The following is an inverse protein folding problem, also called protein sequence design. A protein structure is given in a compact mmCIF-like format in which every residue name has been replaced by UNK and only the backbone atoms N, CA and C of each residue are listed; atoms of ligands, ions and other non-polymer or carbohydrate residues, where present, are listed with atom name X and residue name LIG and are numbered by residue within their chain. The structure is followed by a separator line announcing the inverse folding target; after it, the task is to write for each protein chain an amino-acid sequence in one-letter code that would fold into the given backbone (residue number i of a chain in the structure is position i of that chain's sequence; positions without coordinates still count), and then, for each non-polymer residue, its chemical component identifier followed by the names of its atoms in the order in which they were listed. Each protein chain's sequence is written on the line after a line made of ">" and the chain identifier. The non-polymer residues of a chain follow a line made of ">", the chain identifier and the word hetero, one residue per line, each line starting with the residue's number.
data_IF_737779816242
#
_entry.id   IF_737779816242
#
_cell.length_a   1.000
_cell.length_b   1.000
_cell.length_c   1.000
_cell.angle_alpha   90.00
_cell.angle_beta   90.00
_cell.angle_gamma   90.00
#
_symmetry.space_group_name_H-M   'P 1'
#
loop_
_entity.id
_entity.type
_entity.pdbx_description
1 polymer ?
#
# COMPACT_ATOMS: atom_id res chain seq x y z
N UNK A 1 4.09 -7.16 13.79
CA UNK A 1 3.65 -6.53 12.34
C UNK A 1 3.80 -7.28 11.49
N UNK A 2 5.49 -8.04 11.11
CA UNK A 2 5.82 -9.09 10.24
C UNK A 2 4.42 -9.94 9.93
N UNK A 3 4.21 -11.07 10.42
CA UNK A 3 3.51 -12.08 10.92
C UNK A 3 2.20 -11.89 10.11
N UNK A 4 1.46 -10.72 10.90
CA UNK A 4 0.38 -10.28 10.69
C UNK A 4 0.06 -9.55 9.14
N UNK A 5 1.37 -8.70 8.77
CA UNK A 5 1.25 -9.06 7.09
C UNK A 5 1.03 -9.64 6.40
N UNK A 6 2.07 -10.95 6.50
CA UNK A 6 1.71 -12.21 5.66
C UNK A 6 0.70 -12.63 6.19
N UNK A 7 -0.44 -12.59 7.39
CA UNK A 7 -1.60 -13.33 7.48
C UNK A 7 -2.77 -12.68 6.57
N UNK A 8 -2.04 -11.71 6.43
CA UNK A 8 -3.19 -10.43 5.77
C UNK A 8 -3.07 -10.61 3.88
N UNK A 9 -2.01 -10.91 3.88
CA UNK A 9 -1.96 -11.60 2.31
C UNK A 9 -2.68 -12.63 1.81
N UNK A 10 -2.61 -13.59 2.67
CA UNK A 10 -3.26 -14.62 2.20
C UNK A 10 -4.85 -14.99 1.93
N UNK A 11 -5.40 -13.52 2.20
CA UNK A 11 -6.64 -13.42 1.78
C UNK A 11 -6.76 -13.22 0.10
N UNK A 12 -5.56 -12.73 -0.58
CA UNK A 12 -5.90 -12.59 -1.63
C UNK A 12 -5.58 -13.62 -2.56
N UNK A 13 -5.37 -13.44 -3.92
CA UNK A 13 -5.40 -14.53 -4.91
C UNK A 13 -3.95 -14.60 -5.12
N UNK A 14 -2.95 -15.77 -5.39
CA UNK A 14 -2.00 -16.43 -5.36
C UNK A 14 -1.46 -17.85 -5.53
N UNK A 15 -1.18 -17.65 -6.29
CA UNK A 15 -0.72 -19.54 -6.91
C UNK A 15 -0.05 -20.43 -5.79
N UNK A 16 -0.21 -21.52 -6.14
CA UNK A 16 -0.11 -22.32 -4.42
C UNK A 16 1.48 -21.91 -3.62
N UNK A 17 2.40 -21.98 -4.87
CA UNK A 17 4.04 -22.01 -4.53
C UNK A 17 4.22 -20.76 -3.32
N UNK A 18 3.35 -19.57 -3.77
CA UNK A 18 3.40 -18.75 -2.63
C UNK A 18 2.61 -19.16 -1.68
N UNK A 19 1.30 -19.33 -1.22
CA UNK A 19 0.86 -19.81 -0.57
C UNK A 19 0.79 -20.64 0.10
N UNK A 20 2.37 -21.45 -0.20
CA UNK A 20 2.61 -22.54 0.22
C UNK A 20 3.77 -21.62 1.63
N UNK A 21 4.72 -21.33 1.01
CA UNK A 21 5.68 -20.78 1.46
C UNK A 21 5.53 -19.83 2.29
N UNK A 22 4.53 -18.82 2.32
CA UNK A 22 3.69 -18.17 3.24
C UNK A 22 3.02 -18.69 4.41
N UNK A 23 2.36 -20.09 4.54
CA UNK A 23 1.87 -20.78 5.17
C UNK A 23 3.37 -21.23 6.35
N UNK A 24 4.05 -22.03 5.87
CA UNK A 24 5.06 -22.64 6.28
C UNK A 24 6.15 -21.65 7.08
N UNK A 25 6.81 -20.90 6.48
CA UNK A 25 6.80 -19.60 7.96
C UNK A 25 5.73 -18.83 8.83
N UNK A 26 4.83 -19.12 8.52
CA UNK A 26 3.46 -18.88 9.45
C UNK A 26 3.63 -20.19 10.51
N UNK A 27 3.45 -21.20 9.83
CA UNK A 27 3.65 -22.50 10.83
C UNK A 27 4.98 -22.85 11.49
N UNK A 28 6.17 -22.40 11.56
CA UNK A 28 7.27 -21.96 11.96
C UNK A 28 7.31 -21.27 13.09
N UNK A 29 7.31 -21.65 14.36
CA UNK A 29 8.00 -21.03 15.60
C UNK A 29 8.91 -21.02 15.21
N UNK A 30 9.78 -21.82 15.09
CA UNK A 30 11.58 -20.99 14.95
C UNK A 30 11.87 -20.45 14.06
N UNK A 31 10.69 -19.77 12.95
CA UNK A 31 11.45 -18.74 11.50
C UNK A 31 11.91 -17.69 12.26
N UNK A 32 13.11 -17.35 11.63
CA UNK A 32 14.20 -16.26 12.53
C UNK A 32 13.09 -14.73 11.45
N UNK A 33 13.78 -13.87 11.86
CA UNK A 33 13.56 -12.61 11.29
C UNK A 33 13.79 -12.78 9.89
N UNK A 34 15.16 -13.35 9.86
CA UNK A 34 15.58 -13.64 8.32
C UNK A 34 14.77 -13.60 7.16
N UNK A 35 14.35 -14.84 7.71
CA UNK A 35 13.49 -15.73 6.98
C UNK A 35 12.28 -14.57 6.69
N UNK A 36 11.42 -14.39 7.70
CA UNK A 36 10.15 -13.51 7.88
C UNK A 36 10.18 -12.59 6.88
N UNK A 37 11.42 -11.66 6.99
CA UNK A 37 11.82 -10.47 6.00
C UNK A 37 12.33 -11.16 4.42
N UNK A 38 12.52 -12.51 4.50
CA UNK A 38 13.27 -12.79 3.17
C UNK A 38 11.75 -13.07 2.13
N UNK A 39 10.89 -13.67 3.39
CA UNK A 39 9.06 -14.01 2.71
C UNK A 39 8.36 -12.84 2.53
N UNK A 40 8.78 -11.62 3.10
CA UNK A 40 7.94 -10.83 2.92
C UNK A 40 8.45 -9.55 1.81
N UNK A 41 9.86 -10.00 1.39
CA UNK A 41 10.38 -9.32 0.47
C UNK A 41 9.83 -9.85 -1.40
N UNK A 42 9.71 -10.91 -1.09
CA UNK A 42 9.17 -11.98 -1.91
C UNK A 42 7.61 -11.63 -2.25
N UNK A 43 6.72 -11.88 -1.22
CA UNK A 43 5.48 -11.14 -1.24
C UNK A 43 5.30 -9.92 -2.16
N UNK A 44 6.33 -9.21 -1.81
CA UNK A 44 6.24 -7.55 -2.33
C UNK A 44 6.09 -7.73 -3.56
N UNK A 45 7.44 -7.95 -4.37
CA UNK A 45 8.04 -8.15 -5.11
C UNK A 45 6.62 -9.05 -6.63
N UNK A 46 6.12 -10.47 -5.92
CA UNK A 46 4.97 -10.74 -6.59
C UNK A 46 3.63 -10.41 -6.40
N UNK A 47 3.74 -8.90 -5.86
CA UNK A 47 2.49 -8.36 -6.20
C UNK A 47 2.43 -7.94 -7.25
N UNK A 48 0.85 -8.12 -7.98
CA UNK A 48 0.62 -7.82 -9.13
C UNK A 48 -1.00 -7.04 -9.39
N UNK A 49 -1.27 -6.76 -10.16
CA UNK A 49 -3.08 -6.79 -10.60
C UNK A 49 -3.85 -7.75 -11.29
N UNK A 50 -4.95 -7.80 -11.77
CA UNK A 50 -5.76 -8.32 -12.27
C UNK A 50 -5.86 -7.88 -13.65
N UNK A 51 -6.26 -6.45 -13.66
CA UNK A 51 -6.18 -5.39 -14.72
C UNK A 51 -4.96 -4.48 -14.66
N UNK A 52 -4.83 -3.89 -16.09
CA UNK A 52 -3.78 -3.10 -15.97
C UNK A 52 -4.18 -2.15 -14.88
N UNK A 53 -3.09 -1.64 -13.82
CA UNK A 53 -3.12 -0.20 -12.87
C UNK A 53 -3.53 0.90 -13.38
N UNK A 54 -3.70 1.47 -14.23
CA UNK A 54 -4.44 2.56 -15.10
C UNK A 54 -6.11 2.53 -14.72
N UNK A 55 -6.26 1.61 -14.99
CA UNK A 55 -7.84 0.81 -14.98
C UNK A 55 -8.33 0.66 -13.62
N UNK A 56 -7.78 1.33 -12.48
CA UNK A 56 -8.29 0.81 -11.27
C UNK A 56 -8.48 1.79 -10.07
N UNK A 57 -9.18 2.88 -9.94
CA UNK A 57 -9.11 3.93 -9.62
C UNK A 57 -8.93 4.00 -7.88
N UNK A 58 -7.90 3.33 -7.26
CA UNK A 58 -7.43 3.90 -6.21
C UNK A 58 -6.33 4.83 -6.09
N UNK A 59 -6.53 6.12 -5.23
CA UNK A 59 -5.81 6.64 -5.15
C UNK A 59 -6.49 7.82 -4.26
N UNK A 60 -4.99 8.11 -3.41
CA UNK A 60 -6.23 9.26 -2.50
C UNK A 60 -6.73 10.51 -2.61
N UNK A 61 -7.46 11.07 -2.19
CA UNK A 61 -8.28 12.30 -2.12
C UNK A 61 -7.62 13.17 -0.82
N UNK A 62 -7.50 15.07 -1.42
CA UNK A 62 -6.97 15.62 -0.07
C UNK A 62 -7.97 16.65 0.51
N UNK A 63 -9.16 16.82 1.18
CA UNK A 63 -9.52 17.56 1.92
C UNK A 63 -9.13 18.78 2.13
N UNK A 64 -9.21 19.93 1.46
CA UNK A 64 -8.25 21.41 1.27
C UNK A 64 -8.93 22.22 2.76
N UNK A 65 -10.40 21.91 3.29
CA UNK A 65 -10.35 22.47 4.21
C UNK A 65 -9.79 21.83 5.56
N UNK A 66 -9.39 20.74 5.44
CA UNK A 66 -8.26 20.19 6.83
C UNK A 66 -6.90 20.05 6.25
N UNK A 67 -6.33 20.00 5.14
CA UNK A 67 -5.21 20.22 4.97
C UNK A 67 -4.27 21.22 5.37
N UNK A 68 -3.67 21.55 6.07
CA UNK A 68 -2.30 22.75 6.55
C UNK A 68 -0.82 22.70 5.34
N UNK A 69 -1.41 22.03 4.35
CA UNK A 69 0.38 21.93 3.53
C UNK A 69 1.13 21.60 4.61
N UNK A 70 1.76 20.72 4.84
CA UNK A 70 2.46 20.25 6.37
C UNK A 70 3.81 19.35 5.16
N UNK A 71 3.27 19.27 4.15
CA UNK A 71 4.31 18.18 3.22
C UNK A 71 4.47 16.93 3.97
N UNK A 72 4.00 16.21 5.18
CA UNK A 72 4.61 15.05 5.38
C UNK A 72 4.16 14.06 4.37
N UNK A 73 3.05 14.30 3.90
CA UNK A 73 2.64 13.16 2.81
C UNK A 73 3.49 12.82 1.55
N UNK A 74 3.89 14.11 1.33
CA UNK A 74 5.16 14.32 -0.02
C UNK A 74 5.99 13.53 0.09
N UNK A 75 6.78 13.71 1.31
CA UNK A 75 8.24 13.41 2.14
C UNK A 75 7.81 11.83 2.43
N UNK A 76 6.44 11.54 2.65
CA UNK A 76 6.79 9.84 3.06
C UNK A 76 6.80 9.10 2.26
N UNK A 77 6.07 9.51 1.14
CA UNK A 77 5.12 8.60 -0.08
C UNK A 77 6.32 8.09 -1.12
N UNK A 78 6.96 6.82 -1.14
CA UNK A 78 8.23 6.72 -1.44
C UNK A 78 7.58 6.81 -3.28
N UNK A 79 6.53 6.80 -3.64
CA UNK A 79 5.85 6.58 -4.99
C UNK A 79 5.45 7.78 -5.60
N UNK A 80 5.83 8.86 -5.11
CA UNK A 80 5.82 10.47 -5.55
C UNK A 80 4.17 10.50 -5.71
N UNK A 81 3.48 10.21 -5.22
CA UNK A 81 1.43 10.14 -5.50
C UNK A 81 1.18 11.23 -5.38
N UNK A 82 1.97 12.32 -4.29
CA UNK A 82 1.78 13.83 -4.59
C UNK A 82 2.86 15.10 -5.02
N UNK A 83 2.32 15.85 -5.38
CA UNK A 83 3.21 16.88 -5.57
C UNK A 83 3.34 18.24 -4.78
N UNK A 84 4.13 19.19 -4.94
CA UNK A 84 3.85 20.49 -4.19
C UNK A 84 4.07 21.22 -5.38
N UNK A 85 2.70 22.48 -5.24
CA UNK A 85 2.97 24.14 -5.69
C UNK A 85 4.36 24.89 -5.57
N UNK A 86 4.92 25.26 -6.37
CA UNK A 86 6.34 26.39 -6.08
C UNK A 86 5.88 27.70 -5.40
N UNK A 87 4.54 28.24 -5.50
CA UNK A 87 4.15 29.23 -5.61
C UNK A 87 3.18 29.62 -3.77
N UNK A 88 2.46 28.72 -3.47
CA UNK A 88 1.89 28.12 -2.38
C UNK A 88 2.22 27.46 -1.92
N UNK A 89 3.50 26.27 -1.53
CA UNK A 89 3.58 25.24 -1.16
C UNK A 89 2.63 24.29 -1.04
N UNK A 90 1.25 24.33 -1.56
CA UNK A 90 0.50 23.82 -1.71
C UNK A 90 0.36 22.19 -2.15
N UNK A 91 0.27 21.15 -1.01
CA UNK A 91 0.38 19.50 -1.81
C UNK A 91 -0.99 18.81 -2.58
N UNK A 92 -0.63 18.53 -3.66
CA UNK A 92 -1.87 17.78 -4.65
C UNK A 92 -1.64 16.50 -4.96
N UNK A 93 -2.55 15.73 -5.21
CA UNK A 93 -2.17 14.32 -5.61
C UNK A 93 -1.87 14.33 -7.25
N UNK A 94 -0.41 14.52 -7.32
CA UNK A 94 0.30 14.73 -8.96
C UNK A 94 0.10 13.19 -9.69
N UNK A 95 0.55 11.58 -9.33
CA UNK A 95 0.48 10.86 -9.32
C UNK A 95 -0.67 9.43 -8.84
N UNK A 96 -1.77 9.71 -9.51
CA UNK A 96 -2.79 9.17 -8.54
C UNK A 96 -2.49 7.55 -8.85
N UNK A 97 -2.73 7.09 -10.02
CA UNK A 97 -2.07 5.57 -10.57
C UNK A 97 -1.01 5.20 -9.78
N UNK A 98 0.37 6.20 -9.70
CA UNK A 98 1.42 5.21 -9.08
C UNK A 98 0.92 4.81 -7.46
N UNK A 99 -0.14 5.11 -6.67
CA UNK A 99 -0.63 4.42 -5.72
C UNK A 99 -0.83 3.13 -5.10
N UNK A 100 0.15 2.33 -4.42
CA UNK A 100 0.08 0.74 -4.36
C UNK A 100 -1.45 0.67 -3.59
N UNK A 101 -2.32 -0.12 -4.33
CA UNK A 101 -3.64 -0.65 -4.12
C UNK A 101 -3.91 -0.85 -2.56
N UNK A 102 -4.66 -0.39 -1.98
CA UNK A 102 -4.63 -1.24 0.31
C UNK A 102 -4.09 -0.31 0.55
N UNK A 103 -2.16 0.15 -0.40
CA UNK A 103 -1.59 1.32 0.67
C UNK A 103 -2.48 2.48 1.53
N UNK A 104 -2.39 2.45 2.77
CA UNK A 104 -3.04 4.16 3.47
C UNK A 104 -2.31 4.39 4.34
N UNK A 105 -1.12 4.49 3.94
CA UNK A 105 0.29 5.00 4.92
C UNK A 105 0.43 6.12 5.27
N UNK A 106 0.03 6.83 4.04
CA UNK A 106 0.03 8.44 4.32
C UNK A 106 -1.61 8.80 5.01
N UNK A 107 -2.76 7.91 5.06
CA UNK A 107 -3.59 8.71 6.06
C UNK A 107 -3.16 8.72 7.58
N UNK A 108 -2.44 7.21 7.97
CA UNK A 108 -1.64 7.37 9.41
C UNK A 108 -0.62 8.70 9.55
N UNK A 109 0.15 9.30 8.36
CA UNK A 109 1.04 10.59 8.59
C UNK A 109 0.33 11.60 8.65
N UNK A 110 -0.64 12.11 8.60
CA UNK A 110 -1.49 13.02 8.29
C UNK A 110 -2.54 13.46 9.77
N UNK A 111 -1.47 13.82 10.14
CA UNK A 111 -2.14 14.72 11.59
C UNK A 111 -3.72 15.19 11.54
N UNK A 112 -3.90 16.11 10.44
CA UNK A 112 -5.30 16.52 9.78
C UNK A 112 -6.11 15.02 9.49
N UNK A 113 -5.92 14.71 9.35
CA UNK A 113 -6.97 13.41 9.10
C UNK A 113 -7.40 14.17 7.88
N UNK A 114 -6.80 15.07 6.99
CA UNK A 114 -7.22 15.35 5.35
C UNK A 114 -6.96 14.26 4.28
N UNK A 115 -6.52 13.02 4.64
CA UNK A 115 -6.27 12.14 3.65
C UNK A 115 -7.07 10.99 3.44
N UNK A 116 -8.13 10.54 2.86
CA UNK A 116 -8.85 9.53 2.37
C UNK A 116 -8.44 8.72 1.00
N UNK A 117 -9.25 7.53 1.28
CA UNK A 117 -9.48 6.85 -0.41
C UNK A 117 -10.90 5.98 0.02
N UNK A 118 -10.93 5.30 -1.03
CA UNK A 118 -12.44 4.75 -1.41
C UNK A 118 -12.14 3.28 -0.47
N UNK A 119 -13.39 2.84 -0.28
CA UNK A 119 -13.40 1.63 0.92
C UNK A 119 -12.24 0.24 0.19
N UNK A 120 -11.37 0.31 0.92
CA UNK A 120 -10.75 -1.42 0.57
C UNK A 120 -10.98 -2.47 -0.40
N UNK A 121 -12.14 -2.52 0.77
CA UNK A 121 -13.14 -4.12 0.37
C UNK A 121 -13.63 -3.89 -1.12
N UNK A 122 -13.84 -2.63 -1.84
CA UNK A 122 -14.15 -2.24 -3.40
C UNK A 122 -13.24 -3.30 -4.60
N UNK A 123 -11.65 -3.01 -4.00
CA UNK A 123 -10.62 -2.89 -4.59
C UNK A 123 -9.59 -3.98 -3.94
N UNK A 124 -9.65 -5.03 -3.43
CA UNK A 124 -9.47 -6.93 -2.88
C UNK A 124 -9.10 -7.29 -3.97
N UNK A 125 -10.46 -7.38 -4.85
CA UNK A 125 -10.79 -7.93 -6.02
C UNK A 125 -9.28 -7.72 -6.95
N UNK A 126 -9.18 -7.19 -7.56
CA UNK A 126 -8.21 -6.41 -7.79
C UNK A 126 -6.80 -6.57 -7.69
N UNK A 127 -6.26 -7.10 -6.29
CA UNK A 127 -5.32 -7.34 -5.98
C UNK A 127 -4.64 -9.26 -6.14
N UNK A 128 -3.91 -8.85 -6.79
CA UNK A 128 -3.08 -10.45 -7.14
C UNK A 128 -1.60 -10.70 -6.94
N UNK A 129 -1.36 -12.12 -6.48
CA UNK A 129 0.38 -12.26 -6.15
C UNK A 129 0.66 -13.02 -7.67
N UNK A 130 1.30 -12.82 -8.47
CA UNK A 130 2.12 -13.55 -9.25
C UNK A 130 3.08 -14.71 -8.85
#
# INVERSE_FOLDING_TARGET
>A
MRIEHLKSVLKYNMPDDLRNRIRDVLKNHHSNKDEIDSCLKETRERKSYTIPRKNIPWFPQINKGRCNNCLICYEFCPKQVYGINERDSEVYVKNPYSCVIACTGCVKKCLQDAINFPPKKDFEKYIYYK
#
